data_IF_088357053665
#
_entry.id   IF_088357053665
#
_cell.length_a   1.000
_cell.length_b   1.000
_cell.length_c   1.000
_cell.angle_alpha   90.00
_cell.angle_beta   90.00
_cell.angle_gamma   90.00
#
_symmetry.space_group_name_H-M   'P 1'
#
loop_
_entity.id
_entity.type
_entity.pdbx_description
1 polymer ?
#
# COMPACT_ATOMS: atom_id res chain seq x y z
N UNK A 1 38.60 -22.42 -9.02
CA UNK A 1 38.68 -21.19 -9.88
C UNK A 1 36.95 -20.72 -9.74
N UNK A 2 36.23 -20.25 -9.25
CA UNK A 2 34.16 -20.28 -9.17
C UNK A 2 34.10 -18.97 -8.56
N UNK A 3 34.88 -17.69 -7.89
CA UNK A 3 34.83 -16.69 -7.98
C UNK A 3 34.28 -15.50 -8.18
N UNK A 4 34.90 -15.45 -9.46
CA UNK A 4 34.68 -14.04 -10.32
C UNK A 4 33.70 -14.33 -11.59
N UNK A 5 33.35 -15.62 -11.52
CA UNK A 5 31.78 -15.58 -12.44
C UNK A 5 30.70 -14.91 -11.96
N UNK A 6 30.87 -15.60 -10.69
CA UNK A 6 29.35 -15.17 -9.07
C UNK A 6 29.09 -13.62 -8.71
N UNK A 7 30.35 -12.83 -9.15
CA UNK A 7 30.26 -12.03 -8.65
C UNK A 7 29.56 -10.97 -9.99
N UNK A 8 30.68 -11.34 -11.22
CA UNK A 8 30.15 -10.43 -12.32
C UNK A 8 28.40 -10.78 -12.45
N UNK A 9 27.68 -11.73 -12.17
CA UNK A 9 26.69 -12.24 -12.49
C UNK A 9 25.46 -11.15 -11.29
N UNK A 10 26.14 -11.23 -10.30
CA UNK A 10 25.54 -10.36 -9.18
C UNK A 10 25.61 -8.75 -9.62
N UNK A 11 26.51 -8.37 -10.14
CA UNK A 11 26.49 -7.06 -10.81
C UNK A 11 25.90 -6.41 -11.76
N UNK A 12 25.59 -7.85 -12.17
CA UNK A 12 24.60 -7.54 -13.60
C UNK A 12 23.22 -7.78 -13.48
N UNK A 13 22.24 -8.78 -12.29
CA UNK A 13 21.67 -8.59 -11.78
C UNK A 13 20.85 -7.22 -11.39
N UNK A 14 22.15 -6.55 -9.94
CA UNK A 14 22.06 -5.30 -9.80
C UNK A 14 21.79 -3.96 -10.55
N UNK A 15 22.24 -4.58 -12.28
CA UNK A 15 22.11 -3.31 -12.61
C UNK A 15 20.67 -3.21 -13.32
N UNK A 16 20.01 -4.66 -13.45
CA UNK A 16 18.59 -5.16 -14.37
C UNK A 16 17.64 -4.67 -13.04
N UNK A 17 17.92 -5.24 -11.99
CA UNK A 17 16.79 -4.34 -10.97
C UNK A 17 16.57 -2.98 -10.60
N UNK A 18 16.66 -1.97 -11.64
CA UNK A 18 16.09 -0.40 -10.64
C UNK A 18 15.77 -0.81 -9.80
N UNK A 19 16.35 0.12 -8.58
CA UNK A 19 15.67 0.26 -6.91
C UNK A 19 14.94 1.14 -7.08
N UNK A 20 13.78 1.31 -8.20
CA UNK A 20 12.67 1.60 -8.15
C UNK A 20 11.84 0.57 -7.63
N UNK A 21 10.54 1.02 -6.39
CA UNK A 21 10.00 0.30 -5.86
C UNK A 21 8.71 0.88 -5.83
N UNK A 22 7.17 0.62 -5.94
CA UNK A 22 6.26 1.28 -5.78
C UNK A 22 5.53 0.75 -4.65
N UNK A 23 4.34 1.43 -3.84
CA UNK A 23 3.96 1.11 -2.53
C UNK A 23 2.66 0.86 -2.99
N UNK A 24 1.84 -0.40 -2.77
CA UNK A 24 0.63 -0.89 -3.22
C UNK A 24 -0.28 -1.00 -2.10
N UNK A 25 -1.21 -0.22 -2.04
CA UNK A 25 -2.45 0.02 -1.05
C UNK A 25 -3.41 -0.90 -1.53
N UNK A 26 -4.29 -2.01 -0.47
CA UNK A 26 -5.40 -2.20 -0.77
C UNK A 26 -5.90 -2.67 0.27
N UNK A 27 -7.72 -2.19 0.02
CA UNK A 27 -8.54 -2.42 1.08
C UNK A 27 -9.42 -3.48 0.72
N UNK A 28 -9.96 -4.53 2.22
CA UNK A 28 -10.85 -5.56 1.43
C UNK A 28 -11.83 -5.74 2.59
N UNK A 29 -12.96 -6.59 2.31
CA UNK A 29 -13.71 -6.34 3.25
C UNK A 29 -14.39 -7.68 2.84
N UNK A 30 -15.61 -8.53 3.69
CA UNK A 30 -16.36 -9.40 3.25
C UNK A 30 -16.61 -9.87 2.03
N UNK A 31 -17.24 -8.69 1.63
CA UNK A 31 -17.58 -8.48 0.23
C UNK A 31 -16.61 -8.30 -0.76
N UNK A 32 -15.41 -8.83 -0.58
CA UNK A 32 -14.13 -8.80 -1.61
C UNK A 32 -13.15 -7.29 -1.38
N UNK A 33 -12.68 -7.03 -2.62
CA UNK A 33 -11.95 -6.24 -2.43
C UNK A 33 -12.90 -4.75 -3.13
N UNK A 34 -12.21 -3.76 -2.12
CA UNK A 34 -13.25 -2.43 -2.40
C UNK A 34 -12.49 -1.24 -2.79
N UNK A 35 -11.23 -1.15 -2.89
CA UNK A 35 -10.15 -0.47 -3.16
C UNK A 35 -8.54 -1.08 -3.45
N UNK A 36 -7.66 -0.80 -4.68
CA UNK A 36 -6.42 -1.04 -4.99
C UNK A 36 -6.12 0.62 -5.58
N UNK A 37 -4.73 0.88 -4.81
CA UNK A 37 -4.15 2.25 -5.20
C UNK A 37 -2.29 1.43 -5.34
N UNK A 38 -2.15 1.87 -6.24
CA UNK A 38 -0.48 2.13 -6.25
C UNK A 38 0.02 3.71 -6.04
N UNK A 39 1.08 3.98 -5.19
CA UNK A 39 2.01 5.08 -5.31
C UNK A 39 2.59 5.45 -6.26
N UNK A 40 3.03 6.42 -6.94
CA UNK A 40 4.20 6.67 -7.94
C UNK A 40 5.44 5.78 -7.49
N UNK A 41 6.41 5.72 -8.29
CA UNK A 41 7.66 4.73 -8.41
C UNK A 41 8.51 5.77 -7.02
N UNK A 42 9.16 4.75 -6.31
CA UNK A 42 10.09 5.51 -4.99
C UNK A 42 8.99 6.26 -4.10
N UNK A 43 7.81 6.61 -4.20
CA UNK A 43 6.98 7.57 -3.09
C UNK A 43 6.85 6.72 -1.73
N UNK A 44 7.18 6.58 -0.84
CA UNK A 44 6.58 6.16 0.76
C UNK A 44 5.52 6.89 1.16
N UNK A 45 4.93 5.66 1.85
CA UNK A 45 3.56 5.52 2.81
C UNK A 45 4.03 6.86 3.55
N UNK A 46 3.68 7.87 4.00
CA UNK A 46 3.41 8.59 4.80
C UNK A 46 2.40 8.65 5.58
N UNK A 47 2.16 9.48 6.74
CA UNK A 47 0.83 9.87 7.15
C UNK A 47 -0.15 10.33 6.80
N UNK A 48 0.05 11.78 5.64
CA UNK A 48 -1.01 12.51 5.20
C UNK A 48 -1.09 11.75 4.12
N UNK A 49 -0.40 11.03 3.12
CA UNK A 49 -0.94 10.03 2.01
C UNK A 49 -2.02 9.13 2.60
N UNK A 50 -1.52 8.35 3.82
CA UNK A 50 -2.64 7.46 4.32
C UNK A 50 -3.55 7.96 4.88
N UNK A 51 -3.52 9.54 5.50
CA UNK A 51 -5.02 9.53 6.02
C UNK A 51 -5.95 9.85 4.65
N UNK A 52 -4.82 10.61 3.96
CA UNK A 52 -5.88 11.12 2.17
C UNK A 52 -6.61 9.60 1.46
N UNK A 53 -5.78 8.60 1.55
CA UNK A 53 -6.56 7.23 1.54
C UNK A 53 -7.42 6.25 1.92
N UNK A 54 -7.33 7.00 3.30
CA UNK A 54 -8.59 6.66 3.87
C UNK A 54 -9.76 7.55 3.81
N UNK A 55 -9.63 8.72 3.40
CA UNK A 55 -10.60 9.67 2.86
C UNK A 55 -11.18 9.26 1.54
N UNK A 56 -10.40 8.70 0.95
CA UNK A 56 -11.31 8.69 -0.58
C UNK A 56 -11.41 6.73 -0.30
N UNK A 57 -11.32 5.93 0.86
CA UNK A 57 -11.50 4.94 0.57
C UNK A 57 -13.28 4.78 1.57
N UNK A 58 -13.41 6.28 2.51
CA UNK A 58 -14.26 6.69 3.28
C UNK A 58 -15.92 6.34 1.69
N UNK A 59 -15.12 7.55 0.75
CA UNK A 59 -15.83 7.56 -0.55
C UNK A 59 -16.56 6.38 -1.25
N UNK A 60 -15.15 5.70 -1.34
CA UNK A 60 -15.35 4.27 -2.32
C UNK A 60 -16.44 3.46 -1.36
N UNK A 61 -16.37 3.60 -0.27
CA UNK A 61 -17.62 2.80 0.61
C UNK A 61 -19.01 3.02 0.75
N UNK A 62 -19.04 4.43 0.81
CA UNK A 62 -20.24 5.30 0.78
C UNK A 62 -21.08 4.58 -0.58
N UNK A 63 -19.93 4.95 -1.78
CA UNK A 63 -20.67 4.23 -3.09
C UNK A 63 -21.14 2.85 -3.42
N UNK A 64 -20.24 2.08 -2.73
CA UNK A 64 -19.92 0.50 -3.53
C UNK A 64 -20.69 -0.11 -2.21
N UNK A 65 -20.85 0.41 -1.11
CA UNK A 65 -20.95 -0.54 0.41
C UNK A 65 -21.81 0.57 1.34
N UNK A 66 -23.10 1.14 0.75
CA UNK A 66 -24.17 2.19 1.64
C UNK A 66 -24.63 1.43 2.99
N UNK A 67 -24.83 0.53 2.85
CA UNK A 67 -25.40 -0.01 3.98
C UNK A 67 -24.09 -0.59 5.29
N UNK A 68 -22.90 0.18 5.23
CA UNK A 68 -21.80 -0.58 5.96
C UNK A 68 -21.74 1.06 6.69
N UNK A 69 -21.62 1.94 5.91
CA UNK A 69 -21.14 3.19 6.36
C UNK A 69 -22.31 3.98 7.16
N UNK A 70 -23.46 3.82 6.23
CA UNK A 70 -24.99 4.52 7.29
C UNK A 70 -25.12 3.70 7.98
N UNK A 71 -24.87 2.80 8.60
CA UNK A 71 -25.22 1.97 10.05
C UNK A 71 -23.96 2.16 11.03
N UNK A 72 -22.71 2.75 10.42
CA UNK A 72 -21.11 2.93 10.85
C UNK A 72 -21.14 2.18 11.56
N UNK A 73 -20.87 0.58 10.92
CA UNK A 73 -20.31 -0.29 11.18
C UNK A 73 -19.17 -0.91 10.98
N UNK A 74 -18.24 -0.09 10.13
CA UNK A 74 -17.22 -0.10 9.49
C UNK A 74 -16.14 -0.03 10.77
N UNK A 75 -15.20 -1.22 10.71
CA UNK A 75 -14.21 -1.45 11.83
C UNK A 75 -12.71 -1.57 10.71
N UNK A 76 -12.00 -0.61 11.31
CA UNK A 76 -10.72 -0.86 10.33
C UNK A 76 -9.64 -1.25 11.04
N UNK A 77 -9.22 -2.32 10.42
CA UNK A 77 -8.37 -3.55 11.05
C UNK A 77 -7.03 -3.08 9.92
N UNK A 78 -6.19 -2.56 10.61
CA UNK A 78 -4.61 -2.31 9.86
C UNK A 78 -3.71 -2.52 10.70
N UNK A 79 -2.38 -2.38 10.12
CA UNK A 79 -0.84 -2.95 10.89
C UNK A 79 -0.80 -1.52 11.43
N UNK A 80 0.17 -2.14 13.07
CA UNK A 80 0.42 -0.39 13.73
C UNK A 80 1.47 0.17 13.19
N UNK A 81 1.93 0.03 11.68
CA UNK A 81 3.18 1.16 11.29
C UNK A 81 3.03 2.40 11.65
N UNK A 82 4.36 2.85 11.68
CA UNK A 82 4.09 4.65 11.88
C UNK A 82 3.73 5.67 11.34
N UNK A 83 2.68 5.05 9.85
CA UNK A 83 2.18 6.11 9.21
C UNK A 83 0.52 5.39 9.50
N UNK A 84 0.83 5.04 9.95
CA UNK A 84 -1.05 3.84 10.49
C UNK A 84 -1.48 4.69 12.07
N UNK A 85 -0.78 4.91 12.60
CA UNK A 85 -0.45 5.61 13.91
C UNK A 85 -0.24 6.45 14.76
N UNK A 86 0.34 7.48 13.39
CA UNK A 86 0.57 8.87 13.90
C UNK A 86 -0.31 9.67 14.51
N UNK A 87 -0.34 10.49 14.96
CA UNK A 87 -1.71 11.42 16.09
C UNK A 87 -1.47 12.71 14.92
N UNK A 88 -2.81 13.35 14.74
CA UNK A 88 -3.14 14.60 13.73
C UNK A 88 -2.31 15.36 14.16
#
# INVERSE_FOLDING_TARGET
MSSAKDRGSRQLLKKFFTNVKCFLSFWSDVKGLAQVELLNKNQKMTKDIYCEKLRRLKLVLEDKRPSSVSRRNAFLHHHNARPHAATG
#
